data_IF_218466038299
#
_entry.id   IF_218466038299
#
_cell.length_a   1.000
_cell.length_b   1.000
_cell.length_c   1.000
_cell.angle_alpha   90.00
_cell.angle_beta   90.00
_cell.angle_gamma   90.00
#
_symmetry.space_group_name_H-M   'P 1'
#
loop_
_entity.id
_entity.type
_entity.pdbx_description
1 polymer ?
#
# COMPACT_ATOMS: atom_id res chain seq x y z
N UNK A 1 -12.32 24.70 -10.85
CA UNK A 1 -13.31 23.55 -11.03
C UNK A 1 -12.93 22.66 -9.59
N UNK A 2 -14.10 21.97 -9.31
CA UNK A 2 -14.04 21.29 -8.23
C UNK A 2 -13.78 19.78 -8.74
N UNK A 3 -13.16 19.15 -8.49
CA UNK A 3 -12.36 17.73 -8.67
C UNK A 3 -13.73 16.77 -8.24
N UNK A 4 -14.22 16.99 -9.26
CA UNK A 4 -15.97 16.21 -8.78
C UNK A 4 -15.75 14.33 -8.53
N UNK A 5 -14.39 13.93 -8.98
CA UNK A 5 -14.52 13.09 -9.06
C UNK A 5 -13.74 12.07 -7.46
N UNK A 6 -13.15 13.26 -6.71
CA UNK A 6 -12.76 12.87 -5.65
C UNK A 6 -14.05 13.03 -4.35
N UNK A 7 -15.06 13.84 -4.77
CA UNK A 7 -16.17 13.79 -4.15
C UNK A 7 -17.03 12.73 -4.65
N UNK A 8 -17.22 12.45 -5.54
CA UNK A 8 -18.38 11.42 -5.92
C UNK A 8 -17.38 9.67 -5.51
N UNK A 9 -16.29 9.60 -5.84
CA UNK A 9 -15.57 8.29 -4.63
C UNK A 9 -16.21 8.77 -3.73
N UNK A 10 -15.96 10.07 -2.46
CA UNK A 10 -15.67 9.79 -1.05
C UNK A 10 -17.56 9.11 -0.93
N UNK A 11 -18.51 10.27 -1.75
CA UNK A 11 -19.95 10.12 -1.13
C UNK A 11 -20.13 8.56 -1.64
N UNK A 12 -19.60 7.70 -2.45
CA UNK A 12 -20.10 6.39 -2.69
C UNK A 12 -18.79 5.39 -1.38
N UNK A 13 -18.06 5.87 -1.23
CA UNK A 13 -18.19 5.22 0.24
C UNK A 13 -18.78 5.40 1.31
N UNK A 14 -18.96 6.80 1.78
CA UNK A 14 -19.91 6.83 2.84
C UNK A 14 -21.41 6.06 2.47
N UNK A 15 -22.03 6.26 1.31
CA UNK A 15 -23.50 5.26 0.77
C UNK A 15 -23.03 3.62 1.11
N UNK A 16 -21.96 3.63 0.76
CA UNK A 16 -21.67 1.84 0.38
C UNK A 16 -21.04 0.97 1.44
N UNK A 17 -20.27 1.67 2.06
CA UNK A 17 -19.44 1.02 3.23
C UNK A 17 -20.07 1.20 4.61
N UNK A 18 -19.61 0.38 5.80
CA UNK A 18 -19.56 0.37 6.71
C UNK A 18 -19.00 1.61 7.48
N UNK A 19 -19.65 1.89 8.52
CA UNK A 19 -19.02 3.41 9.33
C UNK A 19 -17.24 2.88 9.90
N UNK A 20 -17.35 1.49 10.31
CA UNK A 20 -15.63 1.08 10.40
C UNK A 20 -14.97 0.76 9.61
N UNK A 21 -15.36 0.62 8.02
CA UNK A 21 -14.38 0.65 7.18
C UNK A 21 -13.48 1.82 6.75
N UNK A 22 -12.15 0.95 7.14
CA UNK A 22 -11.06 1.71 6.45
C UNK A 22 -10.46 2.32 5.42
N UNK A 23 -10.26 3.62 5.20
CA UNK A 23 -10.12 4.00 4.07
C UNK A 23 -8.31 3.68 4.03
N UNK A 24 -7.67 2.76 2.90
CA UNK A 24 -6.48 3.41 2.79
C UNK A 24 -6.04 4.29 1.48
N UNK A 25 -5.00 4.98 1.30
CA UNK A 25 -5.06 5.77 -0.10
C UNK A 25 -3.01 6.39 -0.27
N UNK A 26 -3.31 6.93 -0.81
CA UNK A 26 -2.32 7.86 -0.40
C UNK A 26 -2.59 8.95 0.72
N UNK A 27 -1.10 9.18 0.93
CA UNK A 27 -0.68 10.60 2.01
C UNK A 27 -2.08 12.01 2.17
N UNK A 28 -1.57 12.06 1.09
CA UNK A 28 -2.16 13.55 0.02
C UNK A 28 -3.39 13.75 -0.07
N UNK A 29 -4.21 12.48 0.15
CA UNK A 29 -5.67 12.32 0.24
C UNK A 29 -6.25 11.93 1.06
N UNK A 30 -5.66 11.22 2.58
CA UNK A 30 -6.02 10.80 3.56
C UNK A 30 -6.78 11.84 4.32
N UNK A 31 -6.87 13.00 4.16
CA UNK A 31 -7.45 14.09 5.16
C UNK A 31 -8.88 14.49 4.78
N UNK A 32 -8.67 14.72 3.13
CA UNK A 32 -10.11 15.12 2.19
C UNK A 32 -11.12 13.73 2.33
N UNK A 33 -10.76 12.39 2.36
CA UNK A 33 -11.52 11.01 2.67
C UNK A 33 -11.99 10.77 3.72
N UNK A 34 -11.01 11.47 4.97
CA UNK A 34 -11.69 11.46 5.86
C UNK A 34 -13.05 12.24 6.46
N UNK A 35 -12.60 14.00 5.92
CA UNK A 35 -13.29 14.64 6.48
C UNK A 35 -14.78 14.23 4.93
N UNK A 36 -14.66 14.27 3.89
CA UNK A 36 -16.09 13.98 2.55
C UNK A 36 -16.76 12.19 2.62
N UNK A 37 -15.74 11.08 3.17
CA UNK A 37 -16.24 9.72 3.49
C UNK A 37 -16.71 9.48 4.63
N UNK A 38 -16.57 10.06 5.88
CA UNK A 38 -16.84 10.19 6.93
C UNK A 38 -16.32 8.35 7.73
N UNK A 39 -15.40 8.32 7.26
CA UNK A 39 -14.31 7.41 7.38
C UNK A 39 -12.94 7.37 8.16
N UNK A 40 -12.57 6.58 8.44
CA UNK A 40 -11.46 6.66 9.39
C UNK A 40 -10.37 6.22 8.34
N UNK A 41 -9.22 6.59 8.21
CA UNK A 41 -8.00 6.31 7.37
C UNK A 41 -6.73 5.78 7.72
N UNK A 42 -5.97 5.49 7.34
CA UNK A 42 -4.89 4.47 7.72
C UNK A 42 -3.73 5.82 7.65
N UNK A 43 -3.75 6.63 6.75
CA UNK A 43 -2.44 7.52 6.94
C UNK A 43 -3.16 8.97 6.17
N UNK A 44 -2.61 9.76 6.78
CA UNK A 44 -2.99 11.10 6.21
C UNK A 44 -1.42 12.32 6.13
N UNK A 45 -1.65 13.47 5.59
CA UNK A 45 -0.36 14.53 5.67
C UNK A 45 -0.40 15.27 7.10
N UNK A 46 -1.57 15.35 7.52
CA UNK A 46 -1.45 16.34 9.15
C UNK A 46 -1.27 14.99 10.17
N UNK A 47 -1.41 13.41 9.75
CA UNK A 47 0.10 12.72 10.79
C UNK A 47 0.83 12.39 10.27
N UNK A 48 1.33 12.29 9.05
CA UNK A 48 2.84 12.89 8.72
C UNK A 48 3.09 13.86 9.18
N UNK A 49 2.89 15.07 8.98
CA UNK A 49 2.96 16.54 9.71
C UNK A 49 3.46 16.31 11.57
N UNK A 50 2.11 16.24 11.87
CA UNK A 50 2.27 16.35 13.67
C UNK A 50 3.16 15.22 13.94
N UNK A 51 3.50 14.22 13.61
CA UNK A 51 4.30 13.12 13.83
C UNK A 51 6.09 13.50 14.35
N UNK A 52 6.26 14.82 13.33
CA UNK A 52 7.70 14.94 13.14
C UNK A 52 7.75 16.30 14.29
N UNK A 53 6.71 17.03 14.81
CA UNK A 53 6.76 17.89 15.37
C UNK A 53 7.08 17.85 16.91
N UNK A 54 8.44 18.46 17.74
CA UNK A 54 8.49 18.46 19.12
C UNK A 54 7.63 18.73 19.96
N UNK A 55 6.34 19.91 19.32
CA UNK A 55 5.08 19.99 20.63
C UNK A 55 3.66 18.89 20.59
N UNK A 56 4.20 17.76 20.01
CA UNK A 56 3.40 16.83 20.05
C UNK A 56 2.95 16.27 21.59
N UNK A 57 4.13 16.45 22.64
CA UNK A 57 3.88 16.01 23.90
C UNK A 57 3.17 17.30 25.06
N UNK A 58 2.63 18.10 24.41
CA UNK A 58 2.13 18.98 24.88
C UNK A 58 0.88 19.32 23.96
N UNK A 59 0.47 19.10 22.81
CA UNK A 59 -0.84 19.03 22.22
C UNK A 59 -1.90 17.51 22.68
N UNK A 60 -1.48 16.64 22.69
CA UNK A 60 -1.84 15.09 22.87
C UNK A 60 -2.35 14.76 24.61
N UNK A 61 -2.72 14.28 25.22
CA UNK A 61 -2.62 13.48 26.79
C UNK A 61 -1.39 12.71 26.86
N UNK A 62 -0.56 12.69 27.46
CA UNK A 62 0.03 11.49 28.10
C UNK A 62 -0.02 10.42 27.94
N UNK A 63 -1.49 10.07 27.78
CA UNK A 63 -2.39 8.45 27.60
C UNK A 63 -1.45 8.04 25.83
N UNK A 64 -0.90 8.93 25.21
CA UNK A 64 -1.06 8.42 23.68
C UNK A 64 0.62 8.46 23.50
N UNK A 65 0.49 7.20 22.96
CA UNK A 65 1.54 6.58 22.49
C UNK A 65 2.79 7.76 21.61
N UNK A 66 3.31 8.10 21.51
CA UNK A 66 3.99 9.10 20.93
C UNK A 66 4.74 8.24 19.45
N UNK A 67 4.37 7.32 19.55
CA UNK A 67 4.98 6.11 18.06
C UNK A 67 3.90 6.04 17.51
N UNK A 68 2.32 6.54 18.13
CA UNK A 68 1.58 6.37 16.93
C UNK A 68 0.59 7.69 16.89
N UNK A 69 0.28 7.53 15.16
CA UNK A 69 0.78 6.63 14.30
C UNK A 69 2.04 6.59 13.81
N UNK A 70 2.98 5.75 13.06
CA UNK A 70 3.85 6.48 12.66
C UNK A 70 4.09 6.66 10.94
N UNK A 71 5.07 7.08 10.47
CA UNK A 71 5.54 7.33 8.89
C UNK A 71 5.73 6.16 8.27
N UNK A 72 6.13 4.93 8.94
CA UNK A 72 6.30 4.09 8.13
C UNK A 72 5.04 3.18 7.82
N UNK A 73 3.99 3.68 8.48
CA UNK A 73 2.54 3.47 7.31
C UNK A 73 3.11 3.52 6.27
N UNK A 74 3.90 4.84 5.59
CA UNK A 74 3.47 5.00 4.00
C UNK A 74 4.55 3.97 3.47
N UNK A 75 5.76 3.85 4.30
CA UNK A 75 6.41 2.31 3.98
C UNK A 75 5.63 0.80 3.75
N UNK A 76 4.61 0.31 4.57
CA UNK A 76 4.04 -0.61 4.37
C UNK A 76 3.19 -0.35 3.03
N UNK A 77 2.18 0.75 3.36
CA UNK A 77 1.54 0.70 1.96
C UNK A 77 2.16 0.90 0.48
N UNK A 78 3.52 1.47 0.29
CA UNK A 78 4.65 1.40 -0.26
C UNK A 78 4.75 0.14 -0.65
N UNK A 79 5.33 -0.67 -0.38
CA UNK A 79 5.26 -1.98 -0.32
C UNK A 79 4.03 -2.94 -0.53
N UNK A 80 3.12 -2.66 -0.01
CA UNK A 80 1.77 -3.48 -0.32
C UNK A 80 1.69 -3.26 -1.79
N UNK A 81 1.65 -2.05 -2.54
CA UNK A 81 1.40 -1.17 -3.41
C UNK A 81 2.30 -1.99 -4.69
N UNK A 82 3.86 -2.11 -4.33
CA UNK A 82 4.86 -2.59 -4.65
C UNK A 82 5.36 -4.14 -4.96
N UNK A 83 4.80 -4.65 -4.41
CA UNK A 83 4.81 -6.30 -4.20
C UNK A 83 4.35 -6.81 -5.50
N UNK A 84 4.59 -7.81 -5.83
CA UNK A 84 3.71 -9.17 -6.89
C UNK A 84 3.48 -9.85 -5.72
N UNK A 85 3.22 -10.21 -4.51
CA UNK A 85 2.98 -10.92 -3.45
C UNK A 85 1.58 -10.52 -3.59
N UNK A 86 0.71 -10.71 -3.38
CA UNK A 86 -1.01 -10.94 -3.47
C UNK A 86 -1.05 -10.90 -1.71
N UNK A 87 -0.54 -12.00 -1.19
CA UNK A 87 -0.73 -12.74 0.40
C UNK A 87 0.13 -11.79 1.00
N UNK A 88 1.30 -11.22 0.87
CA UNK A 88 2.05 -9.83 1.20
C UNK A 88 1.35 -8.79 1.12
N UNK A 89 0.75 -7.91 0.14
CA UNK A 89 -0.19 -7.00 -0.39
C UNK A 89 -1.44 -7.50 0.60
N UNK A 90 -2.01 -7.94 0.72
CA UNK A 90 -3.46 -8.19 1.49
C UNK A 90 -3.26 -8.23 3.07
N UNK A 91 -2.40 -9.04 3.43
CA UNK A 91 -1.78 -9.15 4.82
C UNK A 91 -1.32 -7.53 5.62
N UNK A 92 -0.66 -6.87 4.87
CA UNK A 92 -0.24 -5.37 5.06
C UNK A 92 -1.15 -4.85 5.44
N UNK A 93 -2.47 -4.80 4.10
CA UNK A 93 -3.70 -3.87 4.07
C UNK A 93 -4.47 -4.40 5.09
N UNK A 94 -4.67 -5.67 5.73
CA UNK A 94 -5.53 -6.13 6.65
C UNK A 94 -5.00 -5.61 8.09
N UNK A 95 -3.55 -5.80 8.15
CA UNK A 95 -3.00 -5.59 9.22
C UNK A 95 -2.98 -3.78 9.45
N UNK A 96 -2.55 -3.13 8.46
CA UNK A 96 -2.83 -1.64 8.97
C UNK A 96 -4.07 -1.40 9.27
N UNK A 97 -5.35 -1.66 8.62
CA UNK A 97 -6.63 -1.57 8.33
C UNK A 97 -6.90 -1.84 10.01
N UNK A 98 -6.64 -2.97 10.43
CA UNK A 98 -6.91 -3.50 11.56
C UNK A 98 -6.72 -3.46 12.93
N UNK A 99 -5.42 -3.40 13.10
CA UNK A 99 -4.30 -3.19 13.72
C UNK A 99 -3.40 -1.79 14.29
N UNK A 100 -2.89 -0.84 13.21
CA UNK A 100 -2.45 0.00 12.78
C UNK A 100 -0.49 -0.33 12.78
N UNK A 101 -0.28 0.58 13.96
CA UNK A 101 1.51 0.39 14.18
C UNK A 101 1.73 -1.02 15.18
N UNK A 102 0.43 -1.67 15.55
CA UNK A 102 0.75 -2.60 16.72
C UNK A 102 1.56 -3.72 16.52
N UNK A 103 1.83 -4.33 15.57
CA UNK A 103 2.39 -5.33 15.41
C UNK A 103 3.87 -4.84 15.08
N UNK A 104 4.38 -3.90 14.45
CA UNK A 104 5.91 -3.15 13.89
C UNK A 104 6.38 -2.65 15.82
N UNK A 105 5.12 -2.25 15.91
CA UNK A 105 6.00 -1.86 17.80
C UNK A 105 6.32 -2.95 18.84
N UNK A 106 5.41 -3.99 18.69
CA UNK A 106 5.35 -4.75 19.88
C UNK A 106 6.60 -5.66 19.15
N UNK A 107 6.95 -5.87 17.74
CA UNK A 107 7.92 -6.69 17.17
C UNK A 107 9.61 -5.75 17.49
N UNK A 108 9.72 -4.42 17.79
CA UNK A 108 10.39 -3.49 17.86
C UNK A 108 10.75 -3.45 19.62
N UNK A 109 9.72 -4.19 20.08
CA UNK A 109 9.72 -4.12 21.61
C UNK A 109 10.62 -5.51 21.93
N UNK A 110 9.76 -6.30 21.12
CA UNK A 110 10.84 -7.98 21.29
C UNK A 110 12.23 -8.14 20.87
N UNK A 111 12.25 -7.17 19.46
CA UNK A 111 13.70 -7.59 19.26
C UNK A 111 14.84 -6.25 19.30
N UNK A 112 14.60 -5.29 19.98
CA UNK A 112 15.20 -3.75 20.31
C UNK A 112 16.20 -3.75 18.75
N UNK A 113 15.17 -3.94 17.37
CA UNK A 113 16.20 -3.60 16.16
C UNK A 113 15.18 -3.71 15.62
N UNK A 114 14.88 -2.55 15.04
CA UNK A 114 13.79 -1.62 13.99
C UNK A 114 14.51 -2.47 12.82
N UNK A 115 15.47 -2.87 11.85
CA UNK A 115 15.70 -3.43 10.75
C UNK A 115 15.43 -4.93 10.99
N UNK A 116 15.57 -5.50 12.21
CA UNK A 116 15.19 -7.07 12.34
C UNK A 116 13.52 -7.35 12.56
N UNK A 117 12.74 -6.04 12.93
CA UNK A 117 11.31 -6.31 13.03
C UNK A 117 10.57 -6.29 11.96
N UNK A 118 11.44 -5.24 10.70
CA UNK A 118 10.68 -4.90 9.34
C UNK A 118 10.80 -6.31 8.83
N UNK A 119 11.94 -6.88 8.67
CA UNK A 119 12.50 -8.23 7.63
C UNK A 119 11.47 -9.13 8.42
N UNK A 120 11.29 -9.48 9.50
CA UNK A 120 10.41 -10.16 10.29
C UNK A 120 8.81 -10.34 10.32
N UNK A 121 8.40 -9.17 10.07
CA UNK A 121 7.28 -8.80 10.29
C UNK A 121 6.64 -8.63 8.45
N UNK A 122 7.76 -8.89 7.49
CA UNK A 122 8.04 -8.97 5.83
C UNK A 122 7.60 -10.63 5.77
N UNK A 123 8.38 -11.03 6.05
CA UNK A 123 8.34 -12.60 6.01
C UNK A 123 6.90 -12.82 6.64
N UNK A 124 6.60 -12.89 8.13
CA UNK A 124 5.16 -13.35 8.45
C UNK A 124 4.71 -12.60 7.87
N UNK A 125 3.91 -11.97 6.98
CA UNK A 125 3.38 -11.14 6.09
C UNK A 125 3.17 -11.64 4.97
N UNK A 126 3.89 -12.38 4.53
CA UNK A 126 3.96 -13.13 3.43
C UNK A 126 2.97 -14.32 3.14
N UNK A 127 3.03 -15.14 4.39
CA UNK A 127 2.23 -16.61 4.45
C UNK A 127 1.26 -16.16 5.01
N UNK A 128 0.27 -17.63 4.96
CA UNK A 128 -0.79 -17.47 6.09
C UNK A 128 -0.70 -17.83 7.76
N UNK A 129 -1.73 -17.57 8.71
CA UNK A 129 -1.55 -17.24 9.56
C UNK A 129 -0.57 -18.75 10.54
N UNK A 130 -0.74 -20.01 10.07
CA UNK A 130 0.02 -21.34 10.85
C UNK A 130 1.23 -20.88 10.66
N UNK A 131 1.49 -20.86 9.04
CA UNK A 131 3.23 -20.34 7.99
C UNK A 131 3.98 -19.73 9.23
N UNK A 132 2.96 -18.37 9.50
CA UNK A 132 3.53 -17.08 10.66
C UNK A 132 3.81 -17.60 11.58
N UNK A 133 3.35 -18.76 12.19
CA UNK A 133 3.14 -18.91 13.81
C UNK A 133 4.47 -19.98 13.41
N UNK A 134 4.96 -20.71 12.57
CA UNK A 134 6.34 -21.27 12.43
C UNK A 134 7.80 -20.32 12.36
N UNK A 135 7.65 -19.68 11.55
CA UNK A 135 8.65 -18.42 11.47
C UNK A 135 8.81 -17.70 12.74
N UNK A 136 7.98 -17.29 13.39
CA UNK A 136 7.90 -16.97 14.52
C UNK A 136 8.69 -17.60 15.86
N UNK A 137 8.53 -19.01 15.76
CA UNK A 137 9.04 -19.91 16.49
C UNK A 137 10.01 -19.81 16.21
N UNK A 138 10.49 -19.84 14.69
CA UNK A 138 11.96 -19.93 14.08
C UNK A 138 12.59 -18.62 14.60
N UNK A 139 12.03 -17.81 15.42
CA UNK A 139 12.45 -16.72 15.21
C UNK A 139 13.21 -16.33 17.14
N UNK A 140 12.97 -17.39 17.53
CA UNK A 140 13.18 -17.23 19.38
C UNK A 140 11.91 -17.03 19.67
N UNK A 141 10.37 -16.78 19.33
CA UNK A 141 9.44 -16.49 20.18
C UNK A 141 8.77 -16.95 20.75
N UNK A 142 8.60 -17.35 22.28
CA UNK A 142 7.47 -17.85 22.62
C UNK A 142 6.01 -17.73 22.18
N UNK A 143 5.20 -18.90 22.39
CA UNK A 143 4.11 -19.30 22.10
C UNK A 143 3.27 -18.11 22.44
N UNK A 144 3.65 -17.55 23.56
CA UNK A 144 2.12 -16.57 23.81
C UNK A 144 2.77 -15.25 22.90
N UNK A 145 4.25 -14.58 22.75
CA UNK A 145 4.56 -13.71 21.73
C UNK A 145 4.14 -13.74 20.30
N UNK A 146 4.20 -15.33 20.23
CA UNK A 146 3.51 -15.79 18.19
C UNK A 146 2.46 -15.22 18.37
N UNK A 147 1.48 -16.25 19.01
CA UNK A 147 0.05 -15.60 18.88
C UNK A 147 -0.25 -13.89 19.26
N UNK A 148 0.03 -13.35 19.91
CA UNK A 148 0.21 -11.90 20.40
C UNK A 148 0.37 -11.21 18.88
N UNK A 149 1.01 -11.56 18.13
CA UNK A 149 1.76 -11.29 17.19
C UNK A 149 0.71 -11.31 15.95
N UNK A 150 0.33 -12.69 15.95
CA UNK A 150 -0.41 -13.27 15.40
C UNK A 150 -1.70 -12.11 14.94
N UNK A 151 -2.29 -11.83 16.45
CA UNK A 151 -3.12 -11.55 16.05
C UNK A 151 -3.32 -9.75 15.51
N UNK A 152 -2.26 -9.05 15.71
CA UNK A 152 -1.93 -7.76 14.62
C UNK A 152 -1.65 -8.09 13.46
N UNK A 153 -0.85 -9.35 12.48
CA UNK A 153 -0.67 -9.05 11.77
C UNK A 153 -1.76 -10.25 10.50
N UNK A 154 -2.09 -11.12 11.56
CA UNK A 154 -3.12 -12.20 10.88
C UNK A 154 -4.34 -12.22 11.63
N UNK A 155 -5.12 -11.23 12.18
CA UNK A 155 -6.23 -10.96 12.50
C UNK A 155 -7.59 -11.90 12.29
N UNK A 156 -8.09 -12.81 13.03
CA UNK A 156 -9.42 -13.82 12.85
C UNK A 156 -10.09 -13.01 12.47
N UNK A 157 -10.67 -11.56 13.03
CA UNK A 157 -11.99 -10.78 12.58
C UNK A 157 -10.52 -9.92 12.23
N UNK A 158 -11.44 -9.39 10.78
CA UNK A 158 -10.49 -7.94 10.58
C UNK A 158 -11.42 -7.04 10.44
N UNK A 159 -11.11 -5.78 10.32
CA UNK A 159 -11.92 -4.40 10.02
C UNK A 159 -11.88 -4.50 8.70
N UNK A 160 -13.20 -3.86 7.92
CA UNK A 160 -13.22 -3.84 6.39
C UNK A 160 -12.51 -2.91 6.41
N UNK A 161 -12.07 -3.19 5.00
CA UNK A 161 -11.16 -1.35 4.20
C UNK A 161 -11.53 -1.73 2.62
N UNK A 162 -11.52 -0.36 2.47
CA UNK A 162 -11.12 -0.33 0.82
C UNK A 162 -9.39 0.48 1.07
N UNK A 163 -9.49 -0.03 -0.40
CA UNK A 163 -7.90 0.91 -0.97
C UNK A 163 -8.28 1.79 -2.30
N UNK A 164 -7.95 2.86 -2.09
CA UNK A 164 -7.84 4.07 -3.34
C UNK A 164 -7.06 4.44 -4.02
N UNK A 165 -7.19 4.43 -4.98
CA UNK A 165 -5.92 4.44 -6.29
C UNK A 165 -6.74 5.48 -7.61
N UNK A 166 -5.47 6.21 -7.98
CA UNK A 166 -6.05 7.64 -8.30
C UNK A 166 -5.07 6.88 -9.37
N UNK A 167 -5.67 7.36 -11.15
CA UNK A 167 -5.53 6.79 -12.62
C UNK A 167 -3.77 7.33 -12.60
N UNK A 168 -3.46 8.58 -11.87
CA UNK A 168 -1.88 9.08 -12.33
C UNK A 168 -1.36 9.06 -10.60
N UNK A 169 -1.30 7.95 -9.79
CA UNK A 169 -0.97 7.61 -8.63
C UNK A 169 0.80 7.30 -8.74
N UNK A 170 1.71 8.50 -8.70
CA UNK A 170 3.16 8.18 -8.50
C UNK A 170 3.46 7.55 -7.02
N UNK A 171 3.79 6.40 -7.29
CA UNK A 171 4.39 6.00 -5.84
C UNK A 171 6.02 5.93 -6.69
N UNK A 172 6.48 6.74 -5.63
CA UNK A 172 7.92 7.15 -5.61
C UNK A 172 8.44 6.07 -4.53
N UNK A 173 9.10 5.21 -4.13
CA UNK A 173 9.17 4.62 -2.88
C UNK A 173 10.01 4.96 -2.11
N UNK A 174 9.73 5.65 -0.80
CA UNK A 174 10.14 6.40 0.06
C UNK A 174 11.46 5.88 0.66
N UNK A 175 12.78 6.00 0.09
CA UNK A 175 14.08 5.10 1.46
C UNK A 175 14.53 6.16 2.39
N UNK A 176 14.61 5.68 3.71
CA UNK A 176 15.56 6.42 4.53
C UNK A 176 16.55 7.23 3.26
N UNK A 177 16.57 8.70 3.70
CA UNK A 177 17.72 9.76 3.76
C UNK A 177 19.04 9.69 3.53
N UNK A 178 19.56 8.67 2.85
CA UNK A 178 20.70 8.09 1.69
C UNK A 178 20.31 7.49 0.49
N UNK A 179 19.08 7.28 0.05
CA UNK A 179 18.69 6.84 -1.10
C UNK A 179 17.53 7.55 -1.91
N UNK A 180 17.95 7.72 -3.33
CA UNK A 180 16.83 8.26 -3.91
C UNK A 180 15.60 7.79 -4.53
N UNK A 181 14.32 8.32 -4.23
CA UNK A 181 13.62 8.19 -4.19
C UNK A 181 13.30 6.76 -5.26
N UNK A 182 13.48 5.58 -5.28
CA UNK A 182 13.17 4.73 -6.52
C UNK A 182 11.39 5.38 -6.86
N UNK A 183 11.71 5.60 -8.03
CA UNK A 183 10.48 6.09 -9.31
C UNK A 183 10.22 4.77 -9.76
N UNK A 184 9.06 4.16 -9.11
CA UNK A 184 8.48 2.66 -9.97
C UNK A 184 7.50 2.94 -11.59
N UNK A 185 7.15 4.11 -11.54
CA UNK A 185 6.24 4.49 -12.22
C UNK A 185 6.74 5.84 -12.85
N UNK A 186 8.10 5.75 -14.08
CA UNK A 186 8.44 6.74 -14.80
C UNK A 186 7.57 7.87 -15.27
N UNK A 187 6.69 7.40 -15.69
CA UNK A 187 5.32 8.37 -16.88
C UNK A 187 4.47 7.17 -17.01
N UNK A 188 3.29 8.50 -17.06
CA UNK A 188 1.70 7.83 -17.82
C UNK A 188 1.42 8.37 -18.74
N UNK A 189 1.54 7.70 -20.19
CA UNK A 189 1.03 8.58 -21.36
C UNK A 189 0.25 8.29 -22.15
N UNK A 190 -0.66 8.62 -22.28
CA UNK A 190 -2.14 9.14 -23.06
C UNK A 190 -2.42 8.57 -24.48
N UNK A 191 -1.20 7.71 -24.72
CA UNK A 191 -1.47 7.09 -26.46
C UNK A 191 -0.23 5.76 -26.09
N UNK A 192 -0.67 4.61 -26.88
CA UNK A 192 0.05 3.68 -27.59
C UNK A 192 1.81 4.48 -27.44
N UNK A 193 2.77 4.06 -27.02
CA UNK A 193 4.18 3.56 -27.35
C UNK A 193 4.80 2.59 -27.46
N UNK A 194 6.15 2.11 -28.02
CA UNK A 194 6.51 1.06 -28.45
C UNK A 194 8.24 1.23 -27.68
N UNK A 195 8.32 2.75 -27.47
CA UNK A 195 9.69 3.38 -26.74
C UNK A 195 9.34 4.11 -26.02
N UNK A 196 10.65 4.28 -25.41
CA UNK A 196 10.16 5.78 -24.23
C UNK A 196 12.01 6.14 -24.57
N UNK A 197 12.19 7.92 -24.86
CA UNK A 197 13.01 8.48 -24.63
C UNK A 197 14.15 7.87 -26.38
N UNK A 198 13.73 7.32 -26.89
CA UNK A 198 14.54 6.99 -28.16
C UNK A 198 15.16 5.72 -27.43
N UNK A 199 14.79 5.09 -26.49
CA UNK A 199 15.71 3.75 -26.23
C UNK A 199 14.20 2.84 -26.19
N UNK A 200 14.83 1.53 -26.17
CA UNK A 200 13.61 0.10 -26.36
C UNK A 200 13.53 -0.21 -24.80
N UNK A 201 12.36 -0.69 -24.72
CA UNK A 201 12.20 -1.40 -23.16
C UNK A 201 12.65 -2.33 -23.11
N UNK A 202 12.59 -3.03 -21.52
CA UNK A 202 13.30 -4.37 -21.67
C UNK A 202 12.04 -5.58 -21.92
N UNK A 203 10.87 -4.99 -21.61
CA UNK A 203 9.46 -5.66 -22.11
C UNK A 203 8.66 -4.92 -22.54
N UNK A 204 7.52 -4.95 -23.76
CA UNK A 204 6.73 -4.67 -23.49
C UNK A 204 5.42 -5.57 -22.95
N UNK A 205 4.33 -5.18 -22.16
CA UNK A 205 3.23 -6.12 -21.54
C UNK A 205 2.05 -5.48 -22.14
N UNK A 206 1.16 -6.60 -22.68
CA UNK A 206 0.15 -5.89 -23.42
C UNK A 206 -0.85 -7.21 -23.24
N UNK A 207 -2.31 -6.80 -23.31
CA UNK A 207 -3.32 -7.80 -23.04
C UNK A 207 -2.80 -8.84 -22.01
N UNK A 208 -2.03 -8.94 -21.02
CA UNK A 208 -1.45 -9.90 -19.98
C UNK A 208 -0.33 -10.78 -21.31
N UNK A 209 0.07 -10.80 -22.30
CA UNK A 209 1.10 -11.21 -22.99
C UNK A 209 2.57 -10.20 -22.57
N UNK A 210 3.47 -10.71 -22.16
CA UNK A 210 4.94 -9.71 -22.44
C UNK A 210 5.75 -10.40 -23.70
N UNK A 211 6.53 -9.34 -24.01
CA UNK A 211 7.37 -9.72 -25.42
C UNK A 211 8.68 -8.57 -24.77
N UNK A 212 9.41 -9.58 -24.39
CA UNK A 212 11.04 -9.17 -24.36
C UNK A 212 11.80 -8.55 -25.34
N UNK A 213 12.38 -7.40 -25.07
CA UNK A 213 12.62 -7.15 -26.58
C UNK A 213 14.25 -6.75 -26.34
N UNK A 214 14.89 -5.47 -25.15
CA UNK A 214 16.58 -5.35 -24.71
C UNK A 214 16.57 -5.91 -23.19
N UNK A 215 17.17 -7.15 -23.02
CA UNK A 215 17.60 -7.32 -21.70
C UNK A 215 18.43 -6.35 -21.28
N UNK A 216 19.22 -5.35 -21.66
CA UNK A 216 19.75 -4.59 -21.29
C UNK A 216 19.55 -3.10 -20.27
N UNK A 217 17.37 -2.90 -21.37
CA UNK A 217 17.44 -1.91 -21.15
C UNK A 217 16.52 -2.15 -19.22
N UNK A 218 16.13 -0.92 -18.64
CA UNK A 218 15.85 -0.84 -17.27
C UNK A 218 14.35 -0.64 -16.99
N UNK A 219 13.68 -0.67 -17.79
CA UNK A 219 12.57 -0.08 -18.03
C UNK A 219 11.55 -0.89 -19.00
N UNK A 220 10.03 -1.11 -18.44
CA UNK A 220 8.80 -2.10 -19.32
C UNK A 220 8.05 -1.01 -19.35
N UNK A 221 7.09 -1.07 -20.79
CA UNK A 221 6.30 -0.59 -21.39
C UNK A 221 5.19 -1.59 -21.07
N UNK A 222 3.88 -0.65 -20.27
CA UNK A 222 2.83 -1.65 -20.06
C UNK A 222 1.46 -0.85 -21.08
N UNK A 223 0.98 -1.66 -21.46
CA UNK A 223 0.09 -0.81 -22.40
C UNK A 223 -1.36 -1.33 -22.24
N UNK A 224 -2.31 -0.39 -21.77
CA UNK A 224 -3.33 -0.49 -21.31
C UNK A 224 -4.53 0.55 -22.22
N UNK A 225 -5.32 -0.58 -23.03
CA UNK A 225 -6.33 0.64 -24.36
C UNK A 225 -5.24 1.61 -24.50
N UNK A 226 -5.58 2.92 -24.98
CA UNK A 226 -5.07 3.98 -25.36
C UNK A 226 -3.79 4.47 -24.58
N UNK A 227 -3.81 4.05 -23.24
CA UNK A 227 -1.99 4.42 -22.41
C UNK A 227 -1.27 3.52 -22.38
N UNK A 228 -0.15 3.85 -21.95
CA UNK A 228 1.26 3.59 -21.69
C UNK A 228 1.18 3.88 -20.17
N UNK A 229 2.27 3.15 -19.95
CA UNK A 229 2.67 3.12 -18.24
C UNK A 229 4.15 2.45 -18.61
N UNK A 230 5.23 3.89 -18.32
CA UNK A 230 6.90 3.43 -18.32
C UNK A 230 7.09 3.14 -16.60
N UNK A 231 7.37 1.84 -16.61
CA UNK A 231 7.76 1.21 -15.16
C UNK A 231 9.09 0.93 -15.18
N UNK A 232 9.85 1.27 -14.03
CA UNK A 232 11.14 0.23 -14.15
C UNK A 232 10.64 -1.38 -13.69
N UNK A 233 11.81 -2.03 -14.45
CA UNK A 233 11.13 -3.66 -15.15
C UNK A 233 11.36 -4.37 -13.41
N UNK A 234 11.70 -3.85 -12.82
CA UNK A 234 11.75 -4.65 -11.39
C UNK A 234 10.37 -4.86 -10.99
N UNK A 235 9.41 -3.95 -11.14
CA UNK A 235 7.96 -3.57 -10.67
C UNK A 235 6.98 -3.56 -11.89
N UNK A 236 7.56 -4.12 -12.84
CA UNK A 236 6.41 -4.41 -13.92
C UNK A 236 4.72 -5.35 -13.17
N UNK A 237 5.27 -5.86 -12.66
CA UNK A 237 3.88 -6.75 -11.75
C UNK A 237 3.75 -6.48 -10.45
N UNK A 238 4.21 -5.34 -9.74
CA UNK A 238 3.67 -4.58 -8.72
C UNK A 238 1.55 -4.90 -8.69
N UNK A 239 0.94 -4.58 -7.61
CA UNK A 239 0.06 -4.63 -7.79
C UNK A 239 -0.67 -3.34 -8.03
N UNK A 240 -0.13 -1.91 -7.43
CA UNK A 240 -0.57 -0.68 -8.15
C UNK A 240 -0.03 -0.87 -9.57
N UNK A 241 0.38 -1.42 -10.55
CA UNK A 241 0.47 -1.87 -11.68
C UNK A 241 -0.47 -2.15 -12.23
N UNK A 242 -1.31 -3.29 -11.92
CA UNK A 242 -2.51 -4.03 -11.95
C UNK A 242 -3.69 -3.31 -11.60
N UNK A 243 -3.63 -2.71 -10.19
CA UNK A 243 -4.70 -1.65 -10.15
C UNK A 243 -4.61 -0.61 -11.04
N UNK A 244 -3.64 0.01 -11.74
CA UNK A 244 -3.72 0.98 -12.75
C UNK A 244 -4.27 0.69 -14.42
N UNK A 245 -4.40 -0.96 -14.31
CA UNK A 245 -4.82 -1.62 -15.59
C UNK A 245 -5.31 -2.79 -16.27
N UNK A 246 -5.69 -2.74 -14.84
CA UNK A 246 -7.00 -3.92 -14.63
C UNK A 246 -8.10 -4.10 -13.86
N UNK A 247 -8.97 -5.05 -13.91
CA UNK A 247 -10.33 -5.15 -12.94
C UNK A 247 -10.12 -5.59 -11.62
N UNK A 248 -10.81 -6.98 -11.59
CA UNK A 248 -10.05 -7.66 -10.34
C UNK A 248 -9.11 -8.25 -10.22
N UNK A 249 -8.39 -8.58 -9.22
CA UNK A 249 -6.90 -8.82 -8.42
C UNK A 249 -6.88 -10.10 -7.90
N UNK A 250 -6.74 -11.16 -8.11
CA UNK A 250 -6.81 -12.17 -6.83
C UNK A 250 -8.22 -12.20 -6.01
N UNK A 251 -8.07 -11.68 -4.88
CA UNK A 251 -9.02 -11.19 -4.11
C UNK A 251 -9.33 -9.88 -3.58
N UNK A 252 -8.73 -8.61 -4.55
CA UNK A 252 -8.93 -7.49 -4.93
C UNK A 252 -9.95 -7.24 -6.01
N UNK A 253 -11.48 -6.88 -5.77
CA UNK A 253 -12.44 -6.38 -6.39
C UNK A 253 -12.33 -5.05 -6.33
N UNK A 254 -12.55 -4.68 -7.31
CA UNK A 254 -12.96 -3.14 -8.01
C UNK A 254 -14.40 -2.87 -7.52
N UNK A 255 -14.66 -1.83 -7.00
CA UNK A 255 -15.92 -1.88 -6.61
C UNK A 255 -16.78 -0.54 -6.98
N UNK A 256 -15.97 0.82 -7.56
CA UNK A 256 -16.05 1.82 -7.65
C UNK A 256 -14.73 2.31 -8.94
N UNK A 257 -15.31 2.82 -9.98
CA UNK A 257 -14.51 3.55 -10.85
C UNK A 257 -15.04 4.68 -11.35
N UNK A 258 -14.53 5.95 -11.54
CA UNK A 258 -14.39 7.25 -12.63
C UNK A 258 -13.28 7.12 -13.00
N UNK A 259 -13.57 8.34 -13.75
CA UNK A 259 -12.27 9.02 -14.29
C UNK A 259 -11.10 8.71 -13.92
N UNK A 260 -10.68 9.18 -12.42
CA UNK A 260 -9.77 9.79 -11.72
C UNK A 260 -9.30 8.83 -11.05
N UNK A 261 -10.36 8.03 -10.15
CA UNK A 261 -10.33 7.67 -8.81
C UNK A 261 -11.43 5.72 -8.98
N UNK A 262 -9.94 4.66 -8.66
CA UNK A 262 -10.70 3.35 -8.38
C UNK A 262 -10.55 2.95 -7.02
N UNK A 263 -11.91 1.80 -6.75
CA UNK A 263 -11.69 1.56 -5.28
C UNK A 263 -11.81 0.21 -5.76
N UNK A 264 -10.80 -0.64 -4.71
CA UNK A 264 -11.16 -1.91 -4.38
C UNK A 264 -10.98 -2.03 -2.95
N UNK A 265 -11.21 -3.63 -2.62
CA UNK A 265 -11.81 -4.06 -1.85
C UNK A 265 -11.27 -5.17 -1.69
N UNK A 266 -11.37 -6.60 -0.76
CA UNK A 266 -11.40 -7.74 -0.60
C UNK A 266 -12.08 -8.57 -0.20
N UNK A 267 -12.54 -9.66 -1.40
CA UNK A 267 -13.77 -10.55 -0.40
C UNK A 267 -13.19 -11.19 0.92
N UNK A 268 -13.68 -11.35 1.54
CA UNK A 268 -13.54 -12.00 2.76
C UNK A 268 -13.68 -13.40 2.80
#
# INVERSE_FOLDING_TARGET
MYDDYFMEASHWIDSNTSNDTVIITDWSYGHFFASEAHRPVVFDGRLAYIETLPIREYWYDHSLDLEIPTTARDYWIALALTTDNYTLSRNIFRMLATSGDNSYLLLNTYTHNKTQSAKILQKVLSVDRESAYSILKENGFSDKEAERLLDYTHPKTSRPFVIVIKDDMHISGTSNTNHPRKVIIYKIINSTILEWNGKSPYSIIQNGTENFIDKKSNFSIIITGNKSLVVDKNYRYALIIKFLTNGNIGDFIKVFENKKIKIYTIVS
#
